data_IF_806663169546
#
_entry.id   IF_806663169546
#
_cell.length_a   1.000
_cell.length_b   1.000
_cell.length_c   1.000
_cell.angle_alpha   90.00
_cell.angle_beta   90.00
_cell.angle_gamma   90.00
#
_symmetry.space_group_name_H-M   'P 1'
#
loop_
_entity.id
_entity.type
_entity.pdbx_description
1 polymer ?
#
# COMPACT_ATOMS: atom_id res chain seq x y z
N UNK A 1 1.48 -23.12 -5.57
CA UNK A 1 0.62 -22.55 -6.38
C UNK A 1 -0.58 -22.42 -5.76
N UNK A 2 -1.43 -23.52 -4.68
CA UNK A 2 -2.46 -23.26 -4.00
C UNK A 2 -2.04 -22.60 -2.25
N UNK A 3 -0.75 -23.31 -1.69
CA UNK A 3 -0.89 -23.13 -0.40
C UNK A 3 -0.50 -21.27 -0.47
N UNK A 4 0.51 -20.57 -1.05
CA UNK A 4 0.77 -19.55 -1.31
C UNK A 4 -0.48 -18.00 -1.74
N UNK A 5 -1.48 -18.94 -2.30
CA UNK A 5 -2.57 -18.22 -2.67
C UNK A 5 -3.71 -18.09 -1.37
N UNK A 6 -3.77 -19.10 -0.78
CA UNK A 6 -4.64 -19.01 0.69
C UNK A 6 -3.74 -18.28 1.92
N UNK A 7 -2.50 -18.43 1.92
CA UNK A 7 -0.99 -17.59 3.21
C UNK A 7 -1.91 -15.87 2.13
N UNK A 8 -1.46 -15.90 1.14
CA UNK A 8 -1.92 -14.44 0.73
C UNK A 8 -3.54 -14.03 1.27
N UNK A 9 -4.34 -14.44 1.00
CA UNK A 9 -5.80 -14.58 1.10
C UNK A 9 -5.81 -14.06 2.57
N UNK A 10 -4.82 -14.86 3.60
CA UNK A 10 -5.17 -14.98 5.30
C UNK A 10 -4.57 -13.46 5.07
N UNK A 11 -3.27 -13.21 4.73
CA UNK A 11 -2.97 -12.24 5.06
C UNK A 11 -3.31 -10.87 4.53
N UNK A 12 -4.38 -10.74 3.42
CA UNK A 12 -5.50 -9.73 2.67
C UNK A 12 -6.12 -9.53 4.01
N UNK A 13 -6.91 -11.03 4.72
CA UNK A 13 -8.19 -10.64 5.21
C UNK A 13 -7.64 -10.02 6.78
N UNK A 14 -6.11 -10.33 7.04
CA UNK A 14 -5.60 -9.78 8.18
C UNK A 14 -5.87 -8.29 8.03
N UNK A 15 -5.07 -7.86 6.84
CA UNK A 15 -4.74 -6.37 6.62
C UNK A 15 -5.58 -5.43 6.57
N UNK A 16 -7.00 -6.17 6.06
CA UNK A 16 -8.36 -5.67 5.78
C UNK A 16 -8.71 -4.67 6.73
N UNK A 17 -8.32 -5.85 8.11
CA UNK A 17 -9.17 -5.52 9.45
C UNK A 17 -8.22 -4.54 10.19
N UNK A 18 -6.76 -4.77 10.16
CA UNK A 18 -5.82 -3.93 10.51
C UNK A 18 -5.75 -2.69 10.47
N UNK A 19 -5.46 -1.43 11.53
CA UNK A 19 -5.49 -0.35 10.84
C UNK A 19 -4.04 0.36 11.18
N UNK A 20 -3.48 0.19 9.68
CA UNK A 20 -2.05 0.92 9.07
C UNK A 20 -1.70 2.70 9.41
N UNK A 21 -0.83 2.90 9.60
CA UNK A 21 -0.27 4.31 9.34
C UNK A 21 -0.06 4.64 7.84
N UNK A 22 -0.46 5.68 7.44
CA UNK A 22 -0.67 6.51 5.64
C UNK A 22 0.23 7.20 6.22
N UNK A 23 1.28 7.37 5.64
CA UNK A 23 2.23 9.05 5.59
C UNK A 23 1.81 10.01 4.26
N UNK A 24 2.04 10.88 4.55
CA UNK A 24 1.38 11.96 3.80
C UNK A 24 2.67 12.47 3.27
N UNK A 25 2.38 12.99 1.93
CA UNK A 25 3.82 13.60 1.10
C UNK A 25 3.82 14.99 1.31
N UNK A 26 5.19 15.96 1.40
CA UNK A 26 4.83 17.15 1.21
C UNK A 26 4.41 18.06 0.85
N UNK A 27 3.20 17.84 0.27
CA UNK A 27 1.86 18.49 -0.41
C UNK A 27 0.79 18.52 0.21
N UNK A 28 0.83 17.35 1.19
CA UNK A 28 -0.37 17.01 2.44
C UNK A 28 -1.37 15.63 1.50
N UNK A 29 -0.51 15.41 0.34
CA UNK A 29 -1.12 14.08 -0.86
C UNK A 29 -0.58 12.88 -0.03
N UNK A 30 -1.59 11.27 -0.04
CA UNK A 30 -0.92 10.25 0.46
C UNK A 30 0.45 10.02 -0.31
N UNK A 31 1.71 9.61 0.25
CA UNK A 31 2.77 9.13 0.22
C UNK A 31 2.58 8.04 -0.39
N UNK A 32 2.80 8.14 -1.94
CA UNK A 32 2.67 7.23 -3.01
C UNK A 32 4.14 6.73 -3.35
N UNK A 33 4.56 5.28 -4.10
CA UNK A 33 5.71 5.32 -4.43
C UNK A 33 5.38 4.68 -5.89
N UNK A 34 5.94 4.96 -7.15
CA UNK A 34 5.45 4.60 -8.71
C UNK A 34 7.06 3.55 -8.78
N UNK A 35 6.04 2.02 -8.92
CA UNK A 35 7.38 1.00 -9.14
C UNK A 35 6.54 0.18 -10.42
N UNK A 36 7.25 -0.18 -11.43
CA UNK A 36 6.63 -0.67 -12.73
C UNK A 36 5.01 -0.30 -13.29
N UNK A 37 5.17 0.84 -13.20
CA UNK A 37 4.03 1.67 -13.59
C UNK A 37 2.53 1.58 -12.66
N UNK A 38 2.78 0.98 -11.86
CA UNK A 38 2.12 0.91 -10.42
C UNK A 38 2.23 1.98 -9.51
N UNK A 39 1.44 2.47 -9.36
CA UNK A 39 1.42 3.74 -7.98
C UNK A 39 0.94 3.01 -6.73
N UNK A 40 1.55 2.75 -5.50
CA UNK A 40 1.52 2.13 -4.28
C UNK A 40 1.27 3.46 -3.61
N UNK A 41 0.54 3.28 -3.03
CA UNK A 41 0.08 3.73 -1.63
C UNK A 41 0.98 3.44 -0.53
N UNK A 42 1.94 3.69 0.32
CA UNK A 42 3.00 2.93 1.21
C UNK A 42 1.85 3.24 2.66
N UNK A 43 1.82 1.99 3.42
CA UNK A 43 1.30 1.85 4.59
C UNK A 43 1.77 0.94 5.25
N UNK A 44 2.07 1.44 6.16
CA UNK A 44 3.31 0.61 8.01
C UNK A 44 2.06 0.29 8.72
N UNK A 45 2.39 -1.13 9.24
CA UNK A 45 1.90 -1.89 10.65
C UNK A 45 2.11 -1.00 12.08
N UNK A 46 3.18 0.03 12.23
CA UNK A 46 3.41 0.48 13.27
C UNK A 46 4.30 1.63 12.67
N UNK A 47 4.83 2.38 13.76
CA UNK A 47 5.59 3.40 14.10
C UNK A 47 6.72 3.29 13.58
N UNK A 48 7.49 2.37 13.94
CA UNK A 48 8.71 2.07 13.68
C UNK A 48 9.26 1.38 12.47
N UNK A 49 8.18 0.81 11.65
CA UNK A 49 8.25 0.32 10.27
C UNK A 49 8.03 1.78 9.28
N UNK A 50 7.29 2.37 10.27
CA UNK A 50 7.64 4.20 9.26
C UNK A 50 8.93 4.70 9.29
N UNK A 51 9.09 4.69 10.56
CA UNK A 51 10.67 5.44 11.34
C UNK A 51 11.72 4.87 10.50
N UNK A 52 11.40 3.96 10.05
CA UNK A 52 12.26 3.24 9.04
C UNK A 52 12.20 3.75 7.79
N UNK A 53 11.50 3.55 7.58
CA UNK A 53 11.36 4.06 6.15
C UNK A 53 11.57 5.50 6.21
N UNK A 54 11.07 6.18 6.65
CA UNK A 54 11.35 7.50 7.06
C UNK A 54 13.15 8.00 7.13
N UNK A 55 13.77 7.12 7.94
CA UNK A 55 15.24 7.23 7.64
C UNK A 55 16.05 6.80 6.32
N UNK A 56 15.38 5.78 5.38
CA UNK A 56 16.00 5.06 4.40
C UNK A 56 15.34 6.05 3.58
N UNK A 57 14.93 7.28 3.52
CA UNK A 57 14.55 8.24 2.28
C UNK A 57 15.31 9.57 2.77
N UNK A 58 16.20 9.39 3.61
CA UNK A 58 17.31 10.78 4.36
C UNK A 58 15.97 11.82 5.21
N UNK A 59 15.10 11.63 5.24
CA UNK A 59 14.13 12.58 5.91
C UNK A 59 13.98 12.51 7.28
N UNK A 60 14.89 11.41 7.57
CA UNK A 60 14.42 11.15 9.34
C UNK A 60 14.66 12.49 10.15
N UNK A 61 15.03 13.67 9.86
CA UNK A 61 14.84 14.61 10.91
C UNK A 61 13.26 15.89 10.47
N UNK A 62 12.57 15.19 9.18
CA UNK A 62 11.61 15.85 9.24
C UNK A 62 10.15 15.57 9.94
N UNK A 63 9.01 16.29 10.26
CA UNK A 63 7.77 15.56 11.26
C UNK A 63 7.33 14.91 9.76
N UNK A 64 7.29 13.66 9.61
CA UNK A 64 6.27 12.66 9.42
C UNK A 64 5.06 12.46 9.56
N UNK A 65 4.10 13.59 8.55
CA UNK A 65 2.36 13.45 8.90
C UNK A 65 2.15 12.19 8.67
N UNK A 66 1.30 11.51 9.50
CA UNK A 66 0.65 10.06 9.26
C UNK A 66 -0.55 10.22 9.46
N UNK A 67 -1.54 9.32 8.88
CA UNK A 67 -3.12 9.21 9.64
C UNK A 67 -3.01 7.48 9.59
N UNK A 68 -3.25 6.80 10.52
CA UNK A 68 -3.86 6.20 10.87
C UNK A 68 -5.36 5.53 10.12
N UNK A 69 -5.49 4.43 9.70
CA UNK A 69 -6.45 3.91 7.86
C UNK A 69 -6.50 2.75 8.17
N UNK A 70 -7.93 2.21 7.84
CA UNK A 70 -8.68 0.98 7.71
C UNK A 70 -7.88 0.42 6.72
N UNK A 71 -7.02 -1.00 6.68
CA UNK A 71 -6.56 -1.57 5.49
C UNK A 71 -7.74 -1.89 4.41
N UNK A 72 -8.81 -1.87 4.89
CA UNK A 72 -10.16 -2.50 3.68
C UNK A 72 -10.36 -0.92 3.16
N UNK A 73 -10.03 0.14 3.90
CA UNK A 73 -10.11 1.65 3.09
C UNK A 73 -9.30 1.78 2.23
N UNK A 74 -7.92 1.64 2.26
CA UNK A 74 -6.93 2.01 1.82
C UNK A 74 -7.26 0.79 -0.04
N UNK A 75 -7.60 0.01 0.31
CA UNK A 75 -7.94 -1.23 -0.99
C UNK A 75 -9.15 -1.01 -1.45
N UNK A 76 -10.33 -0.23 -0.75
CA UNK A 76 -11.27 -0.40 -1.53
C UNK A 76 -12.10 1.36 -1.68
N UNK A 77 -11.61 2.16 -1.06
CA UNK A 77 -12.10 3.66 -1.16
C UNK A 77 -10.39 4.17 -2.17
N UNK A 78 -9.29 4.28 -1.59
CA UNK A 78 -8.86 5.46 -1.86
C UNK A 78 -7.59 5.01 -2.55
N UNK A 79 -7.37 3.23 -3.25
CA UNK A 79 -6.68 2.83 -4.42
C UNK A 79 -7.53 3.11 -5.65
N UNK A 80 -9.05 2.81 -5.58
CA UNK A 80 -9.80 3.50 -6.81
C UNK A 80 -9.99 5.15 -6.96
N UNK A 81 -9.40 6.23 -5.97
CA UNK A 81 -9.32 7.39 -6.20
C UNK A 81 -7.81 8.04 -7.06
N UNK A 82 -7.49 7.08 -7.43
CA UNK A 82 -5.89 7.57 -7.74
C UNK A 82 -6.35 7.06 -9.21
N UNK A 83 -5.61 7.98 -10.18
CA UNK A 83 -5.78 7.77 -11.14
C UNK A 83 -4.75 6.85 -11.58
N UNK A 84 -5.22 5.66 -12.78
CA UNK A 84 -4.52 4.83 -13.03
C UNK A 84 -4.27 3.11 -12.10
N UNK A 85 -3.25 2.27 -12.27
CA UNK A 85 -2.96 1.73 -11.70
C UNK A 85 -2.47 2.08 -10.51
N UNK A 86 -3.00 1.18 -9.20
CA UNK A 86 -2.74 1.48 -8.00
C UNK A 86 -2.80 0.35 -7.15
N UNK A 87 -2.24 0.12 -6.18
CA UNK A 87 -1.82 -0.75 -5.45
C UNK A 87 -1.87 -0.01 -3.95
N UNK A 88 -1.14 -1.13 -2.67
CA UNK A 88 -0.90 -0.77 -1.55
C UNK A 88 0.10 -1.82 -1.27
N UNK A 89 1.52 -0.87 -0.40
CA UNK A 89 2.60 -1.57 -0.18
C UNK A 89 2.80 -1.53 1.56
N UNK A 90 2.18 -2.40 1.98
CA UNK A 90 2.71 -2.68 3.09
C UNK A 90 4.27 -2.69 3.47
N UNK A 91 4.60 -1.78 4.68
CA UNK A 91 5.84 -1.61 4.95
C UNK A 91 7.24 -1.48 3.81
N UNK A 92 7.14 -0.93 3.33
CA UNK A 92 7.70 -0.17 1.95
C UNK A 92 9.06 -0.19 2.66
N UNK A 93 9.49 -1.02 1.64
CA UNK A 93 10.82 -0.49 1.95
C UNK A 93 11.61 -1.54 3.36
N UNK A 94 10.72 -2.09 3.66
CA UNK A 94 11.06 -3.82 4.77
C UNK A 94 11.24 -4.97 3.85
N UNK A 95 12.47 -5.69 4.46
CA UNK A 95 12.41 -7.01 3.85
C UNK A 95 11.26 -8.09 3.93
N UNK A 96 10.29 -7.90 5.30
CA UNK A 96 9.36 -8.06 5.40
C UNK A 96 7.38 -7.62 5.00
N UNK A 97 8.18 -6.74 3.54
CA UNK A 97 6.70 -5.73 3.32
C UNK A 97 6.21 -6.55 2.10
N UNK A 98 4.52 -6.58 2.05
CA UNK A 98 3.87 -6.74 1.58
C UNK A 98 2.81 -5.91 0.35
N UNK A 99 2.89 -6.37 -0.88
CA UNK A 99 2.68 -5.79 -2.03
C UNK A 99 0.71 -6.39 -1.74
N UNK A 100 0.26 -5.62 -1.85
CA UNK A 100 -1.11 -5.75 -2.68
C UNK A 100 -1.53 -4.78 -3.60
N UNK A 101 -1.40 -5.82 -4.87
CA UNK A 101 -1.40 -5.52 -6.20
C UNK A 101 -2.76 -5.09 -6.38
N UNK A 102 -3.25 -4.16 -7.60
CA UNK A 102 -4.76 -3.57 -7.86
C UNK A 102 -4.78 -5.09 -8.98
N UNK A 103 -5.38 -6.04 -8.78
CA UNK A 103 -6.01 -7.30 -9.22
C UNK A 103 -7.50 -7.73 -8.45
N UNK A 104 -8.47 -8.38 -9.27
CA UNK A 104 -9.35 -8.63 -8.98
C UNK A 104 -9.30 -9.67 -7.95
N UNK A 105 -10.11 -9.41 -6.62
CA UNK A 105 -10.03 -10.20 -5.22
C UNK A 105 -9.53 -8.87 -4.44
N UNK A 106 -8.11 -8.55 -4.51
CA UNK A 106 -7.53 -7.65 -3.70
C UNK A 106 -7.99 -5.99 -3.98
N UNK A 107 -8.63 -5.52 -5.02
CA UNK A 107 -9.16 -3.95 -5.19
C UNK A 107 -10.58 -4.56 -5.81
N UNK A 108 -11.69 -2.96 -5.97
CA UNK A 108 -12.68 -3.44 -6.45
C UNK A 108 -12.90 -3.37 -7.84
N UNK A 109 -13.51 -4.11 -8.85
CA UNK A 109 -13.27 -4.03 -9.84
C UNK A 109 -12.85 -3.46 -10.70
N UNK A 110 -13.43 -1.88 -10.22
CA UNK A 110 -13.11 -0.27 -11.31
C UNK A 110 -11.31 -0.57 -11.14
N UNK A 111 -10.87 -0.92 -10.28
CA UNK A 111 -9.41 -0.41 -10.24
C UNK A 111 -8.75 -1.71 -10.29
N UNK A 112 -9.38 -2.49 -10.74
CA UNK A 112 -8.60 -3.77 -11.63
C UNK A 112 -7.64 -3.84 -12.37
N UNK A 113 -6.61 -3.81 -12.86
CA UNK A 113 -5.96 -3.71 -13.89
C UNK A 113 -5.36 -5.06 -13.98
N UNK A 114 -5.43 -5.60 -15.29
CA UNK A 114 -5.03 -6.90 -16.12
C UNK A 114 -3.51 -6.79 -16.35
N UNK A 115 -2.52 -7.36 -15.59
CA UNK A 115 -0.99 -7.10 -15.76
C UNK A 115 -0.71 -8.43 -17.11
N UNK A 116 -1.66 -8.55 -18.23
CA UNK A 116 -1.76 -8.52 -19.85
C UNK A 116 -1.56 -7.60 -19.99
N UNK A 117 -2.32 -6.32 -19.92
CA UNK A 117 -2.10 -5.09 -21.09
C UNK A 117 -1.03 -4.37 -20.77
N UNK A 118 0.12 -4.72 -21.42
CA UNK A 118 1.12 -3.62 -21.80
C UNK A 118 0.73 -3.46 -23.32
N UNK A 119 -0.30 -2.43 -23.59
CA UNK A 119 0.12 -1.49 -24.56
C UNK A 119 1.35 -1.44 -25.85
#
# INVERSE_FOLDING_TARGET
MASARREFAVLLGEFRRTAVLVPFDPYGSLWTADQNGVRWICAFSDEEALARFARAQGDGAREWSYRTVLGARLLDVMVPMLPGPAGVALDAGSTDGVLFPPVAGIVPDRAVVDPGKTG
#
